data_IF_025425463109
#
_entry.id   IF_025425463109
#
_cell.length_a   1.000
_cell.length_b   1.000
_cell.length_c   1.000
_cell.angle_alpha   90.00
_cell.angle_beta   90.00
_cell.angle_gamma   90.00
#
_symmetry.space_group_name_H-M   'P 1'
#
loop_
_entity.id
_entity.type
_entity.pdbx_description
1 polymer ?
#
# COMPACT_ATOMS: atom_id res chain seq x y z
N UNK A 1 7.52 7.10 -18.21
CA UNK A 1 6.29 5.96 -17.48
C UNK A 1 6.24 6.34 -16.16
N UNK A 2 5.15 6.31 -15.55
CA UNK A 2 4.43 6.51 -14.16
C UNK A 2 4.98 5.38 -13.34
N UNK A 3 5.39 5.96 -12.13
CA UNK A 3 5.63 4.90 -11.17
C UNK A 3 4.63 4.12 -10.68
N UNK A 4 4.58 2.52 -10.43
CA UNK A 4 3.94 1.63 -10.35
C UNK A 4 2.83 2.10 -9.26
N UNK A 5 4.08 2.46 -7.98
CA UNK A 5 3.37 3.05 -6.65
C UNK A 5 2.61 4.10 -6.79
N UNK A 6 2.80 5.16 -7.50
CA UNK A 6 2.23 6.26 -7.46
C UNK A 6 0.54 5.96 -8.26
N UNK A 7 0.60 5.00 -9.21
CA UNK A 7 -0.58 4.51 -9.90
C UNK A 7 -1.52 4.27 -8.59
N UNK A 8 -0.96 3.24 -8.50
CA UNK A 8 -1.78 2.41 -7.16
C UNK A 8 -2.21 3.13 -5.81
N UNK A 9 -1.54 4.05 -5.68
CA UNK A 9 -1.89 5.32 -4.44
C UNK A 9 -3.06 6.26 -5.09
N UNK A 10 -2.78 6.67 -6.66
CA UNK A 10 -4.06 7.68 -7.02
C UNK A 10 -5.26 6.99 -7.00
N UNK A 11 -5.53 5.59 -6.37
CA UNK A 11 -6.81 5.30 -6.86
C UNK A 11 -7.51 5.83 -5.38
N UNK A 12 -6.67 6.09 -4.23
CA UNK A 12 -7.09 6.71 -2.85
C UNK A 12 -7.93 8.30 -3.15
N UNK A 13 -7.87 8.44 -4.53
CA UNK A 13 -8.78 9.60 -4.70
C UNK A 13 -9.77 9.68 -5.00
N UNK A 14 -10.14 8.50 -5.38
CA UNK A 14 -11.19 7.47 -6.26
C UNK A 14 -12.37 7.32 -4.78
N UNK A 15 -13.76 8.36 -5.09
CA UNK A 15 -14.81 7.98 -3.83
C UNK A 15 -15.19 6.74 -3.99
N UNK A 16 -14.44 5.89 -3.33
CA UNK A 16 -15.28 4.35 -2.67
C UNK A 16 -16.47 4.41 -1.53
N UNK A 17 -16.78 3.03 -2.24
CA UNK A 17 -18.65 3.03 -1.25
C UNK A 17 -17.86 2.01 -0.41
N UNK A 18 -16.69 1.82 0.28
CA UNK A 18 -16.32 0.66 1.61
C UNK A 18 -14.84 1.55 1.49
N UNK A 19 -14.68 1.42 2.90
CA UNK A 19 -13.53 1.74 3.37
C UNK A 19 -12.00 1.16 2.35
N UNK A 20 -10.98 1.36 2.09
CA UNK A 20 -10.18 1.16 0.77
C UNK A 20 -9.05 0.46 2.16
N UNK A 21 -8.96 -0.75 1.85
CA UNK A 21 -7.91 -1.50 2.26
C UNK A 21 -6.30 -1.33 2.11
N UNK A 22 -5.72 -1.22 2.93
CA UNK A 22 -3.80 -1.66 1.86
C UNK A 22 -3.43 -3.23 2.57
N UNK A 23 -3.51 -4.05 1.46
CA UNK A 23 -2.58 -4.58 2.23
C UNK A 23 -1.31 -4.96 1.45
N UNK A 24 -0.44 -5.96 2.44
CA UNK A 24 1.23 -5.89 2.35
C UNK A 24 1.60 -7.10 2.66
N UNK A 25 1.94 -7.84 1.92
CA UNK A 25 2.49 -9.53 1.71
C UNK A 25 3.83 -9.65 1.43
N UNK A 26 4.84 -10.26 2.63
CA UNK A 26 4.61 -10.78 3.42
C UNK A 26 4.16 -9.80 4.48
N UNK A 27 3.34 -9.98 5.90
CA UNK A 27 3.29 -8.94 6.62
C UNK A 27 4.85 -8.42 7.48
N UNK A 28 4.92 -7.35 7.12
CA UNK A 28 6.35 -6.83 7.65
C UNK A 28 6.47 -6.48 9.13
N UNK A 29 5.03 -6.71 10.03
CA UNK A 29 5.93 -6.97 11.85
C UNK A 29 6.39 -8.34 11.43
N UNK A 30 6.05 -9.25 11.01
CA UNK A 30 6.26 -10.20 11.53
C UNK A 30 7.23 -11.00 10.55
N UNK A 31 7.47 -10.70 8.96
CA UNK A 31 8.64 -11.43 8.02
C UNK A 31 9.64 -10.17 7.75
N UNK A 32 10.77 -10.62 6.94
CA UNK A 32 11.61 -9.16 6.30
C UNK A 32 11.41 -9.68 4.72
N UNK A 33 10.35 -10.08 4.62
CA UNK A 33 10.09 -9.63 3.27
C UNK A 33 10.59 -11.41 2.92
N UNK A 34 9.68 -11.45 1.25
CA UNK A 34 10.52 -12.86 0.52
C UNK A 34 11.77 -12.21 -0.21
N UNK A 35 12.73 -13.39 -0.24
CA UNK A 35 13.90 -13.18 -0.39
C UNK A 35 14.11 -14.15 -1.94
N UNK A 36 14.53 -13.33 -3.00
CA UNK A 36 14.37 -13.64 -3.53
C UNK A 36 15.59 -14.56 -4.65
N UNK A 37 15.25 -15.63 -5.26
CA UNK A 37 16.71 -16.26 -5.96
C UNK A 37 17.70 -15.61 -6.62
N UNK A 38 16.56 -14.61 -7.23
CA UNK A 38 17.89 -14.05 -8.88
C UNK A 38 18.91 -12.66 -8.24
N UNK A 39 18.68 -12.22 -7.19
CA UNK A 39 19.25 -11.10 -6.93
C UNK A 39 19.77 -11.31 -5.43
N UNK A 40 21.18 -10.91 -5.31
CA UNK A 40 21.70 -11.31 -3.86
C UNK A 40 21.29 -10.49 -2.70
N UNK A 41 20.31 -11.37 -1.84
CA UNK A 41 19.83 -10.23 -0.61
C UNK A 41 18.52 -9.43 -0.78
N UNK A 42 18.18 -9.31 -1.87
CA UNK A 42 16.89 -8.61 -2.06
C UNK A 42 15.90 -9.09 -1.60
N UNK A 43 15.05 -7.73 -0.50
CA UNK A 43 13.90 -8.22 0.07
C UNK A 43 12.73 -7.89 -0.69
N UNK A 44 11.64 -8.41 -0.60
CA UNK A 44 10.25 -7.70 -1.12
C UNK A 44 8.98 -8.01 -0.40
N UNK A 45 8.36 -6.91 -0.76
CA UNK A 45 6.90 -6.73 -0.27
C UNK A 45 6.04 -7.13 -1.61
N UNK A 46 4.66 -7.33 -1.55
CA UNK A 46 3.97 -7.18 -2.59
C UNK A 46 2.57 -6.16 -1.93
N UNK A 47 2.03 -5.36 -2.86
CA UNK A 47 1.43 -3.95 -1.78
C UNK A 47 0.09 -3.88 -3.01
N UNK A 48 -1.20 -3.42 -2.30
CA UNK A 48 -2.53 -3.27 -3.36
C UNK A 48 -2.67 -2.43 -2.44
N UNK A 49 -4.39 -1.65 -3.09
CA UNK A 49 -4.88 -0.84 -2.51
C UNK A 49 -6.14 -1.90 -2.88
N UNK A 50 -7.56 -2.15 -2.28
CA UNK A 50 -8.62 -2.77 -2.45
C UNK A 50 -10.06 -2.10 -1.47
N UNK A 51 -11.15 -1.71 -1.42
CA UNK A 51 -11.92 -1.33 -1.48
C UNK A 51 -13.64 -2.67 -1.49
N UNK A 52 -12.98 -3.66 -1.63
CA UNK A 52 -13.21 -5.12 -2.34
C UNK A 52 -13.01 -5.94 -1.45
N UNK A 53 -11.92 -5.81 -0.60
CA UNK A 53 -11.23 -6.88 0.52
C UNK A 53 -11.98 -7.65 1.23
N UNK A 54 -12.01 -9.25 0.68
CA UNK A 54 -12.78 -9.99 0.89
C UNK A 54 -12.23 -10.62 2.30
N UNK A 55 -11.37 -10.03 3.95
CA UNK A 55 -10.90 -10.72 4.15
C UNK A 55 -10.66 -12.29 4.40
N UNK A 56 -12.29 -12.91 4.60
CA UNK A 56 -12.26 -14.04 4.51
C UNK A 56 -11.53 -15.12 3.74
N UNK A 57 -11.89 -14.55 2.46
CA UNK A 57 -10.73 -15.32 1.37
C UNK A 57 -9.66 -15.50 1.52
N UNK A 58 -9.25 -13.75 1.35
CA UNK A 58 -7.91 -13.50 1.47
C UNK A 58 -7.03 -14.16 2.55
N UNK A 59 -7.63 -14.09 3.77
CA UNK A 59 -6.70 -14.75 4.93
C UNK A 59 -6.91 -16.82 4.55
N UNK A 60 -7.92 -17.31 4.54
CA UNK A 60 -7.64 -18.54 3.73
C UNK A 60 -6.50 -18.66 2.71
N UNK A 61 -6.24 -17.98 2.00
CA UNK A 61 -5.21 -17.90 0.58
C UNK A 61 -3.90 -17.42 1.07
N UNK A 62 -3.87 -16.52 1.96
CA UNK A 62 -3.03 -16.08 2.05
C UNK A 62 -2.50 -16.06 3.72
N UNK A 63 -2.34 -16.67 4.90
CA UNK A 63 -2.11 -16.28 5.98
C UNK A 63 -1.06 -15.54 6.35
N UNK A 64 -0.28 -14.73 5.65
CA UNK A 64 0.71 -14.37 6.01
C UNK A 64 0.87 -12.86 5.37
N UNK A 65 -0.22 -11.95 5.88
CA UNK A 65 0.04 -10.65 5.09
C UNK A 65 -0.16 -9.66 6.28
N UNK A 66 0.07 -8.59 6.22
CA UNK A 66 -0.57 -7.03 6.58
C UNK A 66 -1.46 -6.41 6.54
N UNK A 67 -2.50 -6.43 7.21
CA UNK A 67 -3.67 -5.12 6.40
C UNK A 67 -3.73 -3.55 7.62
N UNK A 68 -4.63 -2.71 6.51
CA UNK A 68 -4.85 -1.60 7.07
C UNK A 68 -6.23 -1.03 6.81
N UNK A 69 -7.35 -0.68 7.54
CA UNK A 69 -8.54 -0.42 6.61
C UNK A 69 -8.73 1.29 7.16
N UNK A 70 -8.85 2.10 6.08
CA UNK A 70 -8.80 3.62 6.22
C UNK A 70 -10.94 3.53 6.30
N UNK A 71 -11.54 3.60 7.70
CA UNK A 71 -12.69 3.76 7.78
C UNK A 71 -13.46 5.09 8.21
N UNK A 72 -13.18 5.73 7.29
CA UNK A 72 -13.07 6.86 7.77
C UNK A 72 -14.64 7.75 7.10
N UNK A 73 -15.40 6.90 7.24
CA UNK A 73 -16.71 6.98 6.14
C UNK A 73 -17.90 7.60 6.96
N UNK A 74 -17.72 8.26 8.53
CA UNK A 74 -18.41 8.90 9.30
C UNK A 74 -18.92 10.36 8.62
N UNK A 75 -17.85 11.35 8.03
CA UNK A 75 -18.16 12.71 7.45
C UNK A 75 -17.82 12.76 5.75
N UNK A 76 -19.19 13.04 5.39
CA UNK A 76 -19.00 13.45 3.68
C UNK A 76 -18.09 12.99 2.32
N UNK A 77 -18.68 12.35 1.96
CA UNK A 77 -18.52 10.94 0.66
C UNK A 77 -18.18 12.64 0.01
N UNK A 78 -16.88 12.26 -0.62
CA UNK A 78 -16.43 13.15 -2.01
C UNK A 78 -17.82 12.51 -3.08
N UNK A 79 -18.36 13.91 -3.42
CA UNK A 79 -19.22 14.38 -4.47
C UNK A 79 -18.94 13.24 -5.80
N UNK A 80 -19.44 12.10 -5.88
CA UNK A 80 -19.68 11.48 -7.36
C UNK A 80 -19.89 9.93 -6.82
N UNK A 81 -20.56 9.53 -8.30
CA UNK A 81 -20.96 7.70 -7.97
C UNK A 81 -19.10 6.92 -7.24
N UNK A 82 -20.04 6.76 -6.08
CA UNK A 82 -19.18 5.98 -5.21
C UNK A 82 -18.55 4.18 -5.81
N UNK A 83 -17.60 3.92 -6.44
CA UNK A 83 -16.82 2.77 -6.80
C UNK A 83 -15.96 1.56 -6.37
N UNK A 84 -16.48 0.59 -6.13
CA UNK A 84 -15.93 -1.03 -6.03
C UNK A 84 -14.72 -1.26 -6.51
N UNK A 85 -13.46 -0.41 -6.30
CA UNK A 85 -12.31 -0.77 -6.80
C UNK A 85 -10.82 -1.41 -6.35
N UNK A 86 -10.19 -2.30 -6.66
CA UNK A 86 -9.25 -3.40 -6.66
C UNK A 86 -8.20 -2.75 -7.60
N UNK A 87 -7.06 -2.49 -7.10
CA UNK A 87 -5.94 -2.15 -7.68
C UNK A 87 -4.79 -3.61 -8.23
N UNK A 88 -4.04 -3.69 -8.78
CA UNK A 88 -3.22 -4.37 -9.40
C UNK A 88 -2.06 -4.74 -8.02
N UNK A 89 -1.17 -5.82 -7.68
CA UNK A 89 -0.53 -5.63 -6.92
C UNK A 89 0.61 -4.95 -8.03
N UNK A 90 1.57 -4.44 -6.71
CA UNK A 90 2.95 -3.97 -7.02
C UNK A 90 4.09 -4.67 -6.17
N UNK A 91 4.90 -4.66 -6.47
CA UNK A 91 6.25 -5.31 -5.79
C UNK A 91 7.05 -4.19 -4.96
N UNK A 92 7.53 -3.78 -4.35
CA UNK A 92 8.13 -3.42 -3.40
C UNK A 92 9.34 -3.71 -3.30
N UNK A 93 9.92 -3.18 -3.42
CA UNK A 93 11.75 -3.93 -3.51
C UNK A 93 12.91 -3.26 -2.69
N UNK A 94 13.16 -3.55 -1.74
CA UNK A 94 14.09 -3.31 -1.12
C UNK A 94 15.19 -3.15 -1.46
N UNK A 95 16.27 -1.51 -1.68
CA UNK A 95 17.50 -1.20 -2.36
C UNK A 95 18.58 -1.18 -1.25
N UNK A 96 18.29 -1.80 -0.53
CA UNK A 96 19.21 -2.46 1.27
C UNK A 96 19.79 -0.30 1.17
N UNK A 97 19.16 0.53 0.96
CA UNK A 97 19.26 1.73 1.56
C UNK A 97 18.20 1.83 2.77
N UNK A 98 18.67 3.27 3.25
CA UNK A 98 17.96 4.14 4.68
C UNK A 98 17.51 5.36 4.16
N UNK A 99 16.39 5.33 4.37
CA UNK A 99 15.54 6.70 4.27
C UNK A 99 16.70 7.90 4.97
N UNK A 100 16.25 9.00 5.05
CA UNK A 100 16.35 10.20 5.59
C UNK A 100 16.36 9.83 7.19
N UNK A 101 15.97 8.78 7.80
CA UNK A 101 15.44 9.07 9.36
C UNK A 101 16.07 7.74 9.60
N UNK A 102 16.85 7.08 8.74
CA UNK A 102 17.29 5.48 9.08
C UNK A 102 16.31 4.67 9.14
N UNK A 103 14.96 4.34 8.75
CA UNK A 103 14.07 3.32 8.36
C UNK A 103 14.42 2.46 7.46
N UNK A 104 14.58 1.41 7.41
CA UNK A 104 14.08 0.34 6.21
C UNK A 104 12.98 0.81 5.85
N UNK A 105 13.01 0.24 4.31
CA UNK A 105 11.67 -0.70 3.86
C UNK A 105 10.55 -1.15 4.48
N UNK A 106 10.66 -2.01 5.54
CA UNK A 106 10.30 -2.93 6.28
C UNK A 106 9.11 -1.92 7.47
N UNK A 107 10.21 -1.18 8.15
CA UNK A 107 10.18 -0.10 8.85
C UNK A 107 8.75 0.89 8.51
N UNK A 108 8.72 0.99 7.70
CA UNK A 108 8.05 2.40 6.68
C UNK A 108 6.87 1.81 6.21
N UNK A 109 7.09 0.38 5.69
CA UNK A 109 5.59 -0.40 5.51
C UNK A 109 4.63 -0.63 6.76
N UNK A 110 5.18 -0.99 8.14
CA UNK A 110 5.07 -1.11 9.52
C UNK A 110 4.55 0.35 9.31
N UNK A 111 5.06 1.17 9.67
CA UNK A 111 4.47 2.63 9.93
C UNK A 111 3.55 3.21 9.12
N UNK A 112 3.65 2.94 7.83
CA UNK A 112 2.68 3.12 6.71
C UNK A 112 0.97 2.43 7.19
N UNK A 113 0.91 0.51 7.29
CA UNK A 113 -0.14 0.42 7.87
C UNK A 113 -0.29 0.75 9.29
N UNK A 114 0.19 1.25 10.40
CA UNK A 114 -0.35 1.82 11.40
C UNK A 114 -0.80 3.30 11.28
N UNK A 115 -0.63 4.17 10.33
CA UNK A 115 -0.75 5.41 9.86
C UNK A 115 -1.91 5.30 8.90
N UNK A 116 -2.16 4.22 8.20
CA UNK A 116 -3.03 3.91 6.87
C UNK A 116 -4.28 4.58 7.13
N UNK A 117 -5.34 3.83 8.30
CA UNK A 117 -6.36 4.04 9.54
C UNK A 117 -6.57 5.68 9.40
N UNK A 118 -5.58 6.37 9.53
CA UNK A 118 -5.60 8.01 10.04
C UNK A 118 -5.61 8.95 9.12
N UNK A 119 -4.79 8.60 7.58
CA UNK A 119 -5.24 9.33 7.08
C UNK A 119 -6.53 10.16 6.34
N UNK A 120 -6.16 11.31 6.17
CA UNK A 120 -7.34 11.95 5.62
C UNK A 120 -7.64 11.77 3.92
N UNK A 121 -8.51 10.94 3.92
CA UNK A 121 -8.99 11.05 2.61
C UNK A 121 -10.70 11.45 2.03
N UNK A 122 -10.63 12.28 2.87
CA UNK A 122 -12.15 13.22 2.31
C UNK A 122 -12.30 14.59 1.64
N UNK A 123 -10.89 14.63 0.72
CA UNK A 123 -11.23 15.72 -0.23
C UNK A 123 -9.73 15.15 -1.28
N UNK A 124 -10.67 15.56 -2.27
CA UNK A 124 -8.84 15.47 -3.80
C UNK A 124 -7.41 15.65 -2.97
N UNK A 125 -7.56 16.77 -2.71
CA UNK A 125 -6.47 17.28 -2.34
C UNK A 125 -5.70 16.65 -1.08
N UNK A 126 -6.75 16.41 -0.27
CA UNK A 126 -5.94 15.79 1.35
C UNK A 126 -5.24 14.28 0.71
N UNK A 127 -6.18 13.65 -0.68
CA UNK A 127 -5.55 12.09 -1.12
C UNK A 127 -4.19 12.39 -1.61
N UNK A 128 -4.49 13.59 -2.52
CA UNK A 128 -3.18 13.98 -3.55
C UNK A 128 -1.92 14.28 -2.47
N UNK A 129 -2.03 14.92 -0.94
CA UNK A 129 -0.69 15.38 0.45
C UNK A 129 -0.63 13.48 0.47
N UNK A 130 -1.67 13.02 0.67
CA UNK A 130 -0.96 11.52 1.25
C UNK A 130 -0.68 10.55 0.59
N UNK A 131 -1.06 10.61 -1.10
CA UNK A 131 -0.48 10.18 -2.08
C UNK A 131 1.30 10.43 -2.39
N UNK A 132 1.05 11.52 -2.17
CA UNK A 132 2.72 12.52 -2.35
C UNK A 132 3.55 11.77 -1.17
N UNK A 133 3.18 11.88 0.10
CA UNK A 133 3.91 11.39 1.54
C UNK A 133 4.16 9.89 1.70
N UNK A 134 3.33 9.01 0.84
CA UNK A 134 3.47 7.32 1.19
C UNK A 134 4.77 7.35 -0.26
N UNK A 135 4.41 7.69 -1.36
CA UNK A 135 5.45 7.81 -2.18
C UNK A 135 6.73 8.29 -2.08
N UNK A 136 6.93 9.61 -1.96
CA UNK A 136 7.95 9.91 -1.51
C UNK A 136 9.17 9.39 -0.41
N UNK A 137 8.36 9.09 1.18
CA UNK A 137 8.74 8.30 1.77
C UNK A 137 9.30 6.86 1.11
N UNK A 138 8.37 6.07 0.44
CA UNK A 138 9.12 4.71 0.28
C UNK A 138 10.29 4.89 -1.06
N UNK A 139 9.97 6.00 -2.05
CA UNK A 139 11.08 5.80 -3.11
C UNK A 139 12.17 6.54 -2.42
N UNK A 140 12.46 6.75 -1.56
CA UNK A 140 13.99 6.86 -1.06
C UNK A 140 14.69 5.40 -0.56
N UNK A 141 13.70 4.49 -0.36
CA UNK A 141 14.26 3.09 -0.12
C UNK A 141 14.08 1.43 -0.73
N UNK A 142 12.60 2.27 -1.86
CA UNK A 142 12.39 1.38 -2.16
C UNK A 142 12.37 1.16 -3.59
N UNK A 143 12.50 0.47 -4.68
CA UNK A 143 11.82 0.37 -6.28
C UNK A 143 10.51 -0.51 -6.87
N UNK A 144 10.24 0.06 -6.92
CA UNK A 144 8.50 -0.68 -7.53
C UNK A 144 8.30 -1.23 -8.92
N UNK A 145 7.84 -2.06 -8.86
CA UNK A 145 7.79 -3.10 -9.92
C UNK A 145 6.38 -3.31 -10.28
N UNK A 146 5.32 -3.91 -11.30
CA UNK A 146 4.72 -4.46 -11.53
C UNK A 146 4.60 -5.95 -11.25
N UNK A 147 3.67 -6.81 -10.68
CA UNK A 147 3.53 -8.20 -10.52
C UNK A 147 2.62 -8.46 -12.21
N UNK A 148 3.77 -9.50 -12.46
CA UNK A 148 3.07 -9.70 -13.96
C UNK A 148 1.93 -10.85 -13.45
N UNK A 149 0.79 -10.40 -14.03
CA UNK A 149 -0.12 -11.94 -14.31
C UNK A 149 -0.22 -12.63 -13.13
N UNK A 150 -1.24 -11.87 -11.99
CA UNK A 150 -1.46 -12.61 -10.99
C UNK A 150 -3.37 -12.79 -11.94
#
# INVERSE_FOLDING_TARGET
MSNPLRRVLLSLKTPASKPWHLVVTPDPNLFAGYKRNSSEGEQEYILRLDSNFGLDRHCKENPTFGFAANDQTAKKLLSGKSVSTTTEWIRVIDTNRKSSDGLSVRDLLVDLLRQFPRFDLQSPQAAEEVVNKIESRLAEVASFKEVPGK
#
